data_IF_597144830493
#
_entry.id   IF_597144830493
#
_cell.length_a   1.000
_cell.length_b   1.000
_cell.length_c   1.000
_cell.angle_alpha   90.00
_cell.angle_beta   90.00
_cell.angle_gamma   90.00
#
_symmetry.space_group_name_H-M   'P 1'
#
loop_
_entity.id
_entity.type
_entity.pdbx_description
1 polymer ?
#
# COMPACT_ATOMS: atom_id res chain seq x y z
N UNK A 1 -1.98 4.04 30.96
CA UNK A 1 -2.09 3.60 29.08
C UNK A 1 -1.02 2.51 29.19
N UNK A 2 -1.46 0.75 29.21
CA UNK A 2 -0.62 -0.28 29.09
C UNK A 2 -0.23 0.13 27.05
N UNK A 3 1.66 0.39 27.60
CA UNK A 3 2.19 0.91 26.04
C UNK A 3 2.46 -0.96 25.95
N UNK A 4 1.59 -1.85 24.83
CA UNK A 4 2.29 -2.92 24.10
C UNK A 4 3.39 -2.57 23.73
N UNK A 5 4.56 -2.80 24.19
CA UNK A 5 5.38 -3.25 23.74
C UNK A 5 6.19 -4.56 22.48
N UNK A 6 5.87 -4.04 21.46
CA UNK A 6 6.10 -4.72 20.15
C UNK A 6 7.23 -5.39 20.36
N UNK A 7 7.74 -6.95 20.02
CA UNK A 7 8.67 -7.39 19.88
C UNK A 7 9.86 -7.01 18.50
N UNK A 8 10.79 -7.52 18.71
CA UNK A 8 11.61 -6.51 17.09
C UNK A 8 10.86 -7.16 16.01
N UNK A 9 10.52 -8.58 16.00
CA UNK A 9 10.06 -9.42 14.72
C UNK A 9 8.66 -8.79 14.61
N UNK A 10 7.47 -8.54 15.46
CA UNK A 10 6.35 -7.88 15.07
C UNK A 10 6.52 -6.72 14.82
N UNK A 11 7.83 -5.41 14.89
CA UNK A 11 8.07 -4.38 14.96
C UNK A 11 8.62 -4.70 13.39
N UNK A 12 9.34 -5.22 12.73
CA UNK A 12 10.03 -5.41 11.69
C UNK A 12 8.54 -6.32 10.27
N UNK A 13 7.89 -6.82 10.89
CA UNK A 13 6.41 -7.34 10.02
C UNK A 13 5.62 -6.16 9.92
N UNK A 14 5.35 -5.14 10.97
CA UNK A 14 4.78 -4.20 10.85
C UNK A 14 5.40 -3.23 9.97
N UNK A 15 6.42 -2.52 9.74
CA UNK A 15 7.12 -1.83 9.03
C UNK A 15 7.37 -2.93 7.08
N UNK A 16 6.87 -3.79 7.12
CA UNK A 16 7.25 -4.67 6.11
C UNK A 16 5.64 -4.66 5.36
N UNK A 17 4.60 -4.64 6.59
CA UNK A 17 3.38 -4.35 5.75
C UNK A 17 2.64 -3.25 5.84
N UNK A 18 3.26 -2.14 6.12
CA UNK A 18 3.26 -0.69 5.67
C UNK A 18 3.78 -0.49 4.74
N UNK A 19 4.77 -0.67 4.31
CA UNK A 19 5.27 -0.38 3.00
C UNK A 19 4.99 -1.09 2.07
N UNK A 20 4.75 -2.29 2.27
CA UNK A 20 3.77 -2.83 1.20
C UNK A 20 2.03 -2.22 1.14
N UNK A 21 1.04 -1.52 1.68
CA UNK A 21 0.21 -0.86 1.73
C UNK A 21 0.54 0.69 1.10
N UNK A 22 1.52 0.89 1.10
CA UNK A 22 2.25 2.36 0.11
C UNK A 22 2.46 1.64 -1.27
N UNK A 23 3.25 0.82 -1.61
CA UNK A 23 3.14 -0.38 -2.58
C UNK A 23 2.21 -0.37 -3.45
N UNK A 24 0.72 -0.89 -3.10
CA UNK A 24 -0.29 -1.51 -3.54
C UNK A 24 -1.30 -0.22 -3.80
N UNK A 25 -1.05 0.85 -2.84
CA UNK A 25 -1.49 1.96 -2.86
C UNK A 25 -1.34 3.10 -4.59
N UNK A 26 0.23 3.09 -4.50
CA UNK A 26 0.97 3.51 -6.09
C UNK A 26 0.66 2.58 -6.89
N UNK A 27 0.82 1.14 -7.35
CA UNK A 27 -0.04 0.62 -8.58
C UNK A 27 -1.46 0.99 -8.67
N UNK A 28 -1.93 1.14 -7.38
CA UNK A 28 -3.80 1.23 -7.95
C UNK A 28 -4.02 2.46 -8.56
N UNK A 29 -2.68 3.85 -8.16
CA UNK A 29 -2.70 5.07 -8.78
C UNK A 29 -2.27 4.84 -10.22
N UNK A 30 -1.36 3.72 -10.58
CA UNK A 30 -0.61 3.75 -12.22
C UNK A 30 -1.86 3.02 -12.82
N UNK A 31 -2.24 2.38 -12.34
CA UNK A 31 -3.03 1.16 -13.02
C UNK A 31 -4.52 1.80 -13.34
N UNK A 32 -5.34 2.69 -11.95
CA UNK A 32 -6.78 3.41 -12.25
C UNK A 32 -7.01 4.97 -12.37
N UNK A 33 -5.90 5.34 -12.85
CA UNK A 33 -5.77 6.86 -12.80
C UNK A 33 -6.25 6.93 -14.83
N UNK A 34 -7.34 7.30 -14.49
CA UNK A 34 -7.64 7.20 -16.51
C UNK A 34 -7.91 8.66 -17.19
N UNK A 35 -7.02 9.66 -15.94
CA UNK A 35 -6.77 11.05 -16.56
C UNK A 35 -8.09 11.94 -16.57
N UNK A 36 -9.43 11.37 -16.53
CA UNK A 36 -10.59 11.98 -16.11
C UNK A 36 -10.44 12.43 -14.21
N UNK A 37 -10.62 11.07 -13.84
CA UNK A 37 -10.66 10.92 -12.23
C UNK A 37 -9.04 10.74 -11.37
N UNK A 38 -8.43 10.83 -10.84
CA UNK A 38 -7.36 10.06 -9.57
C UNK A 38 -7.74 9.42 -8.71
N UNK A 39 -7.12 8.55 -8.30
CA UNK A 39 -7.01 7.64 -7.09
C UNK A 39 -7.02 8.64 -6.37
N UNK A 40 -8.14 8.40 -5.59
CA UNK A 40 -7.38 9.80 -3.80
C UNK A 40 -7.36 8.78 -2.85
N UNK A 41 -6.35 8.47 -1.98
CA UNK A 41 -5.86 7.69 -0.98
C UNK A 41 -6.16 8.44 0.38
N UNK A 42 -6.73 7.62 0.93
CA UNK A 42 -7.28 8.03 3.02
C UNK A 42 -6.21 7.37 3.58
N UNK A 43 -6.39 6.32 4.34
CA UNK A 43 -5.58 5.56 5.37
C UNK A 43 -5.14 4.25 4.88
N UNK A 44 -4.31 3.71 4.80
CA UNK A 44 -3.36 2.48 4.43
C UNK A 44 -2.53 1.60 5.69
N UNK A 45 -3.36 1.59 7.06
CA UNK A 45 -2.88 1.35 7.96
C UNK A 45 -2.47 -0.74 7.71
N UNK A 46 -0.95 -0.91 8.51
CA UNK A 46 -0.87 -2.45 8.47
C UNK A 46 -1.89 -2.88 9.88
N UNK A 47 -2.19 -4.20 9.51
CA UNK A 47 -2.87 -4.79 10.72
C UNK A 47 -2.23 -6.07 11.38
N UNK A 48 -2.89 -6.53 12.36
CA UNK A 48 -1.88 -8.01 13.02
C UNK A 48 -1.28 -8.47 11.91
N UNK A 49 -1.91 -9.01 11.29
CA UNK A 49 -1.42 -10.60 9.91
C UNK A 49 -1.42 -9.86 8.41
N UNK A 50 -2.13 -8.15 7.99
CA UNK A 50 -2.54 -7.97 7.08
C UNK A 50 -2.07 -6.46 7.12
N UNK A 51 -2.99 -5.94 5.55
CA UNK A 51 -2.80 -4.56 5.78
C UNK A 51 -4.04 -4.09 4.33
N UNK A 52 -4.54 -3.30 4.76
CA UNK A 52 -5.75 -2.61 3.56
C UNK A 52 -5.42 -1.15 3.49
N UNK A 53 -6.28 -0.69 2.51
CA UNK A 53 -5.73 0.79 2.19
C UNK A 53 -7.54 1.23 1.25
N UNK A 54 -7.80 2.47 2.27
CA UNK A 54 -8.78 2.97 1.45
C UNK A 54 -8.29 3.88 0.54
N UNK A 55 -9.42 4.28 -0.46
CA UNK A 55 -9.43 4.60 -1.75
C UNK A 55 -10.66 4.80 -2.44
N UNK A 56 -10.15 5.80 -2.84
CA UNK A 56 -11.87 6.56 -4.05
C UNK A 56 -11.28 6.18 -4.83
N UNK A 57 -11.76 5.17 -6.39
CA UNK A 57 -11.23 4.93 -7.66
C UNK A 57 -12.10 5.28 -8.54
N UNK A 58 -11.83 5.52 -9.84
CA UNK A 58 -12.95 5.92 -10.74
C UNK A 58 -14.00 4.66 -11.01
N UNK A 59 -13.72 3.31 -10.93
CA UNK A 59 -14.33 2.19 -10.58
C UNK A 59 -14.06 1.28 -9.81
N UNK A 60 -15.52 0.58 -9.72
CA UNK A 60 -14.84 -0.77 -8.10
C UNK A 60 -13.96 -1.65 -8.81
N UNK A 61 -13.16 -2.19 -7.69
CA UNK A 61 -11.80 -2.61 -7.71
C UNK A 61 -12.79 -4.05 -7.57
N UNK A 62 -12.06 -5.45 -8.68
CA UNK A 62 -13.23 -6.53 -8.37
C UNK A 62 -11.86 -7.46 -8.32
N UNK A 63 -12.02 -8.66 -8.35
CA UNK A 63 -11.50 -9.59 -7.92
C UNK A 63 -10.23 -10.18 -9.49
N UNK A 64 -11.13 -9.78 -10.52
CA UNK A 64 -10.36 -10.02 -11.50
C UNK A 64 -9.04 -9.06 -11.87
N UNK A 65 -9.37 -7.88 -10.99
CA UNK A 65 -8.06 -6.90 -10.93
C UNK A 65 -7.35 -7.06 -10.27
N UNK A 66 -6.97 -8.09 -9.44
CA UNK A 66 -6.23 -8.36 -8.28
C UNK A 66 -4.78 -9.00 -9.29
N UNK A 67 -5.08 -10.38 -9.87
CA UNK A 67 -3.82 -10.41 -10.30
C UNK A 67 -2.76 -9.27 -11.11
N UNK A 68 -3.50 -8.36 -12.22
CA UNK A 68 -2.66 -7.49 -12.22
C UNK A 68 -2.24 -6.15 -11.62
N UNK A 69 -2.85 -5.80 -10.23
CA UNK A 69 -2.59 -5.11 -9.32
C UNK A 69 -0.69 -5.99 -8.68
N UNK A 70 -1.34 -7.26 -8.40
CA UNK A 70 -0.57 -7.75 -7.75
C UNK A 70 0.85 -8.29 -8.36
N UNK A 71 0.85 -8.24 -10.00
CA UNK A 71 2.15 -8.28 -10.46
C UNK A 71 2.80 -6.84 -10.84
N UNK A 72 2.10 -5.38 -10.88
CA UNK A 72 2.53 -4.36 -10.59
C UNK A 72 3.15 -4.05 -9.32
N UNK A 73 2.76 -4.43 -8.25
CA UNK A 73 3.16 -4.26 -7.14
C UNK A 73 4.56 -5.11 -7.23
N UNK A 74 4.38 -6.39 -7.78
CA UNK A 74 6.55 -7.28 -7.85
C UNK A 74 7.09 -6.35 -8.63
N UNK A 75 6.39 -5.70 -9.62
CA UNK A 75 7.53 -5.02 -10.59
C UNK A 75 7.95 -3.63 -9.75
N UNK A 76 6.89 -3.03 -9.35
CA UNK A 76 7.63 -1.86 -8.52
C UNK A 76 8.59 -2.11 -7.50
N UNK A 77 8.24 -3.49 -6.79
CA UNK A 77 8.82 -4.05 -5.68
C UNK A 77 10.91 -4.47 -6.08
N UNK A 78 11.03 -4.55 -7.77
CA UNK A 78 11.78 -5.15 -8.08
C UNK A 78 12.96 -3.84 -8.67
N UNK A 79 12.08 -2.55 -8.63
CA UNK A 79 12.87 -1.07 -9.35
C UNK A 79 13.99 -0.90 -7.95
N UNK A 80 13.66 -1.45 -6.64
CA UNK A 80 14.70 -1.05 -5.70
C UNK A 80 14.51 0.45 -5.27
N UNK A 81 13.54 1.05 -5.45
CA UNK A 81 13.75 2.87 -5.66
C UNK A 81 13.19 2.87 -3.59
N UNK A 82 14.19 4.11 -3.20
CA UNK A 82 14.25 4.69 -2.42
C UNK A 82 12.48 5.18 -2.08
N UNK A 83 12.72 4.69 -0.10
CA UNK A 83 11.50 5.29 0.16
C UNK A 83 12.15 6.60 1.00
N UNK A 84 11.63 7.98 0.63
CA UNK A 84 12.04 9.45 1.21
C UNK A 84 11.13 10.25 1.87
N UNK A 85 11.34 10.30 3.09
CA UNK A 85 10.85 11.50 3.82
C UNK A 85 11.11 11.91 3.81
N UNK A 86 10.54 13.28 3.79
CA UNK A 86 10.97 14.73 3.44
C UNK A 86 9.79 15.26 5.17
N UNK A 87 10.55 16.07 6.16
CA UNK A 87 9.82 16.53 7.50
C UNK A 87 9.29 18.22 6.51
N UNK A 88 8.81 18.57 6.77
CA UNK A 88 7.82 19.84 6.03
C UNK A 88 7.94 20.54 7.54
#
# INVERSE_FOLDING_TARGET
MNTQVLTEQEEYLYRIRHSAAHIMAYAVQQLFDDGEKAVRLAIGPPIDNEFYYDMEVPRPITPDDFPEIEKHMKALIKTNEPFIQEDW
#
